data_IF_041389183080
#
_entry.id   IF_041389183080
#
_cell.length_a   1.000
_cell.length_b   1.000
_cell.length_c   1.000
_cell.angle_alpha   90.00
_cell.angle_beta   90.00
_cell.angle_gamma   90.00
#
_symmetry.space_group_name_H-M   'P 1'
#
loop_
_entity.id
_entity.type
_entity.pdbx_description
1 polymer ?
#
# COMPACT_ATOMS: atom_id res chain seq x y z
N UNK A 1 -4.76 -18.73 15.68
CA UNK A 1 -5.34 -17.18 15.28
C UNK A 1 -4.48 -16.29 16.43
N UNK A 2 -5.06 -16.59 17.62
CA UNK A 2 -4.80 -15.80 18.50
C UNK A 2 -3.45 -16.21 19.03
N UNK A 3 -2.40 -17.18 18.59
CA UNK A 3 -1.05 -17.48 18.85
C UNK A 3 -0.29 -16.44 18.21
N UNK A 4 -0.66 -15.91 16.92
CA UNK A 4 0.18 -15.51 15.93
C UNK A 4 -0.19 -13.82 16.71
N UNK A 5 -1.44 -13.48 17.14
CA UNK A 5 -1.66 -12.37 17.52
C UNK A 5 -1.04 -11.91 18.70
N UNK A 6 -0.41 -12.76 19.77
CA UNK A 6 0.48 -12.70 20.86
C UNK A 6 1.90 -12.34 20.41
N UNK A 7 1.99 -13.12 19.62
CA UNK A 7 3.30 -12.74 18.94
C UNK A 7 3.88 -11.37 18.11
N UNK A 8 2.60 -10.43 17.55
CA UNK A 8 2.57 -9.67 17.16
C UNK A 8 2.90 -8.49 18.26
N UNK A 9 2.07 -8.32 19.09
CA UNK A 9 2.02 -7.62 21.07
C UNK A 9 3.62 -7.57 21.22
N UNK A 10 4.17 -9.04 21.58
CA UNK A 10 5.59 -8.95 21.81
C UNK A 10 6.45 -8.32 20.87
N UNK A 11 6.13 -8.43 19.67
CA UNK A 11 6.98 -7.57 18.39
C UNK A 11 6.95 -6.13 18.77
N UNK A 12 5.74 -5.85 19.03
CA UNK A 12 5.62 -4.65 19.26
C UNK A 12 5.93 -3.76 19.99
N UNK A 13 5.99 -4.63 21.15
CA UNK A 13 6.63 -4.28 22.84
C UNK A 13 8.48 -4.18 22.52
N UNK A 14 8.44 -5.06 21.93
CA UNK A 14 9.74 -4.98 21.40
C UNK A 14 10.55 -3.84 20.63
N UNK A 15 9.88 -3.73 19.79
CA UNK A 15 9.69 -2.45 18.55
C UNK A 15 10.16 -0.85 19.84
N UNK A 16 8.98 -0.68 20.44
CA UNK A 16 8.85 0.19 21.27
C UNK A 16 10.09 0.50 22.31
N UNK A 17 10.55 -0.66 22.75
CA UNK A 17 11.94 -0.24 23.46
C UNK A 17 13.15 -0.39 22.53
N UNK A 18 13.04 -0.62 21.62
CA UNK A 18 14.22 -0.50 20.76
C UNK A 18 13.94 0.99 20.17
N UNK A 19 13.22 1.65 19.65
CA UNK A 19 12.80 2.74 19.49
C UNK A 19 13.55 4.20 20.32
N UNK A 20 13.20 3.28 21.41
CA UNK A 20 13.63 4.11 23.17
C UNK A 20 15.20 3.70 23.24
N UNK A 21 16.11 3.12 22.46
CA UNK A 21 17.50 2.92 22.50
C UNK A 21 18.23 4.29 21.68
N UNK A 22 18.90 5.02 22.48
CA UNK A 22 20.12 6.15 21.95
C UNK A 22 20.69 5.52 20.31
N UNK A 23 21.11 4.28 20.53
CA UNK A 23 21.82 3.54 19.61
C UNK A 23 21.15 3.64 18.04
N UNK A 24 19.80 3.41 18.00
CA UNK A 24 19.05 2.94 17.41
C UNK A 24 18.45 4.54 16.84
N UNK A 25 18.37 5.59 17.61
CA UNK A 25 17.88 6.93 17.65
C UNK A 25 19.34 7.30 16.85
N UNK A 26 20.70 6.84 16.90
CA UNK A 26 21.89 7.15 16.72
C UNK A 26 22.00 7.26 15.03
N UNK A 27 21.12 5.90 14.54
CA UNK A 27 21.19 5.24 13.37
C UNK A 27 19.69 5.66 12.46
N UNK A 28 20.07 7.02 11.46
CA UNK A 28 18.53 7.68 11.09
C UNK A 28 17.99 6.37 10.12
N UNK A 29 19.01 5.41 9.59
CA UNK A 29 18.14 4.60 8.59
C UNK A 29 17.47 3.15 9.02
N UNK A 30 18.24 3.14 10.06
CA UNK A 30 17.59 2.17 11.00
C UNK A 30 16.20 2.38 11.51
N UNK A 31 16.54 3.35 11.88
CA UNK A 31 15.34 4.39 13.10
C UNK A 31 13.83 4.09 12.35
N UNK A 32 14.15 4.98 10.74
CA UNK A 32 12.71 5.20 10.03
C UNK A 32 12.20 3.49 9.33
N UNK A 33 13.41 2.89 9.26
CA UNK A 33 12.59 1.47 9.47
C UNK A 33 12.01 0.31 10.55
N UNK A 34 12.61 0.68 12.15
CA UNK A 34 11.46 0.27 12.87
C UNK A 34 10.38 1.05 13.52
N UNK A 35 10.55 2.45 12.80
CA UNK A 35 8.98 3.52 12.88
C UNK A 35 8.26 2.81 12.02
N UNK A 36 8.43 2.11 10.62
CA UNK A 36 7.85 2.10 10.17
C UNK A 36 7.34 0.33 10.05
N UNK A 37 8.12 -0.24 10.63
CA UNK A 37 7.44 -1.33 11.02
C UNK A 37 6.62 -1.07 12.65
N UNK A 38 6.61 -0.32 13.28
CA UNK A 38 5.60 -0.02 14.68
C UNK A 38 4.53 0.49 14.09
N UNK A 39 4.62 1.17 13.09
CA UNK A 39 3.14 1.97 12.59
C UNK A 39 2.48 1.11 11.59
N UNK A 40 3.07 0.29 11.20
CA UNK A 40 2.22 -1.05 10.51
C UNK A 40 1.73 -1.85 11.39
N UNK A 41 2.23 -2.29 12.53
CA UNK A 41 2.23 -3.48 13.63
C UNK A 41 0.92 -2.86 14.76
N UNK A 42 1.05 -1.56 15.03
CA UNK A 42 0.16 -0.64 15.50
C UNK A 42 -1.35 -0.49 15.26
N UNK A 43 -2.15 -0.91 13.87
CA UNK A 43 -3.40 -1.38 14.16
C UNK A 43 -3.50 -2.67 14.38
N UNK A 44 -2.95 -3.05 14.42
CA UNK A 44 -3.26 -4.59 14.35
C UNK A 44 -3.23 -5.20 15.59
N UNK A 45 -2.32 -4.27 17.01
CA UNK A 45 -2.26 -4.62 18.37
C UNK A 45 -3.43 -3.96 19.06
N UNK A 46 -3.64 -2.73 18.94
CA UNK A 46 -4.85 -1.58 19.15
C UNK A 46 -6.06 -2.44 18.91
N UNK A 47 -6.57 -3.21 18.03
CA UNK A 47 -7.70 -3.51 17.34
C UNK A 47 -7.94 -5.06 18.56
N UNK A 48 -6.30 -6.20 18.31
CA UNK A 48 -6.71 -6.73 19.13
C UNK A 48 -6.60 -6.85 20.30
N UNK A 49 -6.24 -5.64 21.40
CA UNK A 49 -6.40 -5.30 22.73
C UNK A 49 -7.48 -4.81 22.84
N UNK A 50 -8.51 -3.99 22.07
CA UNK A 50 -9.61 -3.78 22.24
C UNK A 50 -10.58 -4.89 21.75
N UNK A 51 -10.18 -5.90 21.67
CA UNK A 51 -10.94 -7.37 21.28
C UNK A 51 -11.08 -7.85 22.12
N UNK A 52 -9.93 -7.87 23.51
CA UNK A 52 -9.79 -8.74 24.51
C UNK A 52 -10.46 -8.26 25.56
N UNK A 53 -10.39 -6.33 25.52
CA UNK A 53 -11.07 -5.94 26.41
C UNK A 53 -12.75 -6.10 26.54
N UNK A 54 -13.27 -5.97 25.21
CA UNK A 54 -14.93 -6.36 24.99
C UNK A 54 -15.09 -7.34 25.14
N UNK A 55 -14.51 -8.86 25.02
CA UNK A 55 -14.49 -10.21 25.38
C UNK A 55 -14.32 -10.19 26.79
N UNK A 56 -13.80 -9.23 28.14
CA UNK A 56 -13.75 -9.45 29.17
C UNK A 56 -14.94 -8.67 29.80
N UNK A 57 -15.23 -7.14 29.09
CA UNK A 57 -16.30 -6.75 29.47
C UNK A 57 -17.46 -7.70 28.83
N UNK A 58 -17.97 -8.25 28.06
CA UNK A 58 -18.64 -9.73 28.08
C UNK A 58 -18.90 -10.37 28.89
N UNK A 59 -17.65 -11.01 29.74
CA UNK A 59 -18.06 -11.85 30.58
C UNK A 59 -18.07 -11.10 31.73
N UNK A 60 -17.86 -10.11 32.08
CA UNK A 60 -18.18 -9.43 33.37
C UNK A 60 -19.92 -8.84 33.41
N UNK A 61 -20.30 -8.87 32.32
CA UNK A 61 -21.72 -8.07 31.79
C UNK A 61 -22.59 -9.67 31.98
N UNK A 62 -21.65 -10.40 31.58
CA UNK A 62 -22.55 -12.00 31.87
C UNK A 62 -22.90 -12.20 33.47
N UNK A 63 -21.57 -12.34 34.01
CA UNK A 63 -21.78 -12.46 35.37
C UNK A 63 -22.42 -11.45 35.87
N UNK A 64 -22.87 -10.14 35.92
CA UNK A 64 -23.73 -9.60 36.43
C UNK A 64 -25.24 -9.46 36.52
N UNK A 65 -25.37 -10.41 35.20
CA UNK A 65 -26.71 -10.65 34.92
C UNK A 65 -27.33 -12.00 36.01
N UNK A 66 -25.96 -12.75 35.82
CA UNK A 66 -26.15 -13.50 36.67
C UNK A 66 -26.41 -13.28 38.43
N UNK A 67 -26.40 -12.37 38.87
CA UNK A 67 -26.85 -11.72 40.25
C UNK A 67 -27.98 -11.12 40.36
N UNK A 68 -28.39 -11.08 41.42
CA UNK A 68 -29.86 -10.45 41.60
C UNK A 68 -29.70 -8.69 41.40
N UNK A 69 -29.69 -8.60 40.37
CA UNK A 69 -30.06 -7.33 39.82
C UNK A 69 -31.42 -7.45 39.75
N UNK A 70 -32.11 -5.62 39.98
CA UNK A 70 -32.98 -4.90 39.87
C UNK A 70 -33.73 -4.71 38.05
N UNK A 71 -35.19 -4.91 38.19
CA UNK A 71 -35.40 -4.82 36.04
C UNK A 71 -34.62 -4.06 35.91
N UNK A 72 -34.57 -2.64 35.95
CA UNK A 72 -33.81 -1.81 35.17
C UNK A 72 -32.63 -1.92 35.12
N UNK A 73 -31.86 -1.88 35.61
CA UNK A 73 -30.65 -2.34 35.84
C UNK A 73 -29.96 -3.34 35.36
N UNK A 74 -30.86 -4.91 35.11
CA UNK A 74 -30.88 -6.21 34.45
C UNK A 74 -31.48 -6.25 32.79
N UNK A 75 -31.80 -4.61 32.42
CA UNK A 75 -32.34 -4.13 31.24
C UNK A 75 -31.55 -3.43 30.39
N UNK A 76 -30.75 -2.53 31.13
CA UNK A 76 -29.39 -1.44 30.97
C UNK A 76 -28.27 -2.83 30.27
N UNK A 77 -28.31 -4.12 31.34
CA UNK A 77 -26.96 -5.07 31.11
C UNK A 77 -27.31 -6.05 29.84
N UNK A 78 -28.52 -5.87 29.88
CA UNK A 78 -28.60 -6.38 28.38
C UNK A 78 -28.37 -6.05 26.91
N UNK A 79 -28.92 -4.77 26.95
CA UNK A 79 -28.35 -3.62 25.67
C UNK A 79 -27.02 -3.46 25.90
N UNK A 80 -26.28 -3.54 26.84
CA UNK A 80 -24.76 -3.16 26.64
C UNK A 80 -24.54 -4.59 26.34
N UNK A 81 -24.24 -5.86 26.78
CA UNK A 81 -24.56 -6.92 26.14
C UNK A 81 -24.72 -7.23 24.49
N UNK A 82 -25.74 -6.67 24.38
CA UNK A 82 -26.35 -6.85 22.94
C UNK A 82 -25.10 -5.43 22.10
N UNK A 83 -24.34 -4.43 22.84
CA UNK A 83 -23.43 -4.00 21.66
C UNK A 83 -22.30 -4.65 21.70
N UNK A 84 -21.99 -4.98 22.80
CA UNK A 84 -20.58 -5.64 23.09
C UNK A 84 -20.47 -6.54 22.24
N UNK A 85 -21.35 -7.48 21.98
CA UNK A 85 -21.76 -8.58 21.31
C UNK A 85 -21.91 -8.18 19.51
N UNK A 86 -22.46 -6.89 19.30
CA UNK A 86 -21.87 -6.79 17.60
C UNK A 86 -20.71 -6.24 17.57
N UNK A 87 -19.86 -5.42 18.83
CA UNK A 87 -18.74 -4.77 18.61
C UNK A 87 -17.73 -6.30 18.29
N UNK A 88 -17.69 -7.09 19.38
CA UNK A 88 -16.99 -8.05 18.99
C UNK A 88 -16.68 -9.06 17.98
N UNK A 89 -17.99 -8.98 16.82
CA UNK A 89 -18.29 -9.21 15.78
C UNK A 89 -17.70 -8.59 14.36
N UNK A 90 -17.90 -7.16 14.69
CA UNK A 90 -17.08 -6.65 13.67
C UNK A 90 -15.11 -6.54 14.32
N UNK A 91 -14.99 -6.36 15.41
CA UNK A 91 -13.75 -6.55 15.48
C UNK A 91 -13.07 -8.08 15.35
N UNK A 92 -13.70 -9.10 15.40
CA UNK A 92 -13.47 -10.49 14.66
C UNK A 92 -13.13 -10.29 12.98
N UNK A 93 -14.33 -9.53 12.51
CA UNK A 93 -14.03 -9.19 10.75
C UNK A 93 -12.96 -8.80 10.33
N UNK A 94 -12.67 -7.74 11.39
CA UNK A 94 -11.18 -6.25 11.42
C UNK A 94 -10.40 -7.44 11.10
N UNK A 95 -10.36 -7.88 12.20
CA UNK A 95 -8.97 -8.60 12.89
C UNK A 95 -8.82 -9.77 11.72
N UNK A 96 -9.45 -10.76 11.08
CA UNK A 96 -9.25 -11.40 9.97
C UNK A 96 -8.61 -10.37 9.14
N UNK A 97 -8.91 -9.42 8.37
CA UNK A 97 -8.35 -8.58 7.27
C UNK A 97 -6.95 -8.48 7.76
N UNK A 98 -7.02 -7.95 9.32
CA UNK A 98 -5.10 -7.82 9.85
C UNK A 98 -4.47 -8.52 9.58
N UNK A 99 -5.17 -9.51 9.27
CA UNK A 99 -4.17 -11.09 9.40
C UNK A 99 -3.91 -11.55 7.88
N UNK A 100 -4.13 -10.72 6.90
CA UNK A 100 -3.45 -11.37 5.74
C UNK A 100 -2.60 -10.83 5.43
N UNK A 101 -1.42 -11.82 5.06
CA UNK A 101 -0.11 -11.40 4.76
C UNK A 101 0.26 -10.48 3.80
N UNK A 102 0.58 -9.47 4.39
CA UNK A 102 0.73 -8.12 3.18
C UNK A 102 2.10 -8.50 2.37
N UNK A 103 1.67 -7.70 1.33
CA UNK A 103 2.73 -7.93 0.11
C UNK A 103 3.55 -7.24 0.80
N UNK A 104 5.26 -7.53 0.60
CA UNK A 104 6.28 -6.92 0.58
C UNK A 104 6.62 -5.70 0.31
N UNK A 105 5.78 -5.18 -0.77
CA UNK A 105 6.04 -4.22 -1.62
C UNK A 105 4.86 -3.28 -1.02
N UNK A 106 3.43 -3.61 -0.40
CA UNK A 106 2.85 -2.84 -0.19
C UNK A 106 2.88 -1.40 0.01
N UNK A 107 3.95 -0.87 1.01
CA UNK A 107 4.45 0.00 1.72
C UNK A 107 5.34 1.11 0.45
N UNK A 108 6.18 0.77 -0.40
CA UNK A 108 6.53 1.00 -1.57
C UNK A 108 6.08 2.00 -2.83
N UNK A 109 6.91 3.16 -2.45
CA UNK A 109 6.61 4.11 -3.68
C UNK A 109 6.46 3.20 -5.23
N UNK A 110 5.77 4.10 -6.20
CA UNK A 110 5.94 3.18 -7.64
C UNK A 110 6.17 4.06 -8.15
N UNK A 111 6.98 3.21 -9.35
CA UNK A 111 6.94 3.65 -10.34
C UNK A 111 5.47 3.32 -11.57
N UNK A 112 5.10 4.45 -12.04
CA UNK A 112 3.50 4.40 -12.83
C UNK A 112 3.78 4.68 -14.69
N UNK A 113 3.46 3.18 -15.45
CA UNK A 113 4.03 3.97 -16.74
C UNK A 113 2.69 3.56 -17.38
N UNK A 114 2.44 4.52 -18.30
CA UNK A 114 0.95 4.64 -19.03
C UNK A 114 1.57 4.83 -20.62
N UNK A 115 1.25 3.59 -21.33
CA UNK A 115 1.16 4.06 -22.92
C UNK A 115 -0.02 4.03 -23.64
N UNK A 116 -0.23 4.73 -24.49
CA UNK A 116 -1.35 4.71 -25.66
C UNK A 116 -0.95 3.24 -26.40
N UNK A 117 -1.98 2.32 -26.74
CA UNK A 117 -1.97 1.13 -27.21
C UNK A 117 -2.91 1.05 -28.88
N UNK A 118 -3.83 0.49 -28.99
CA UNK A 118 -4.05 0.33 -30.04
C UNK A 118 -5.59 1.40 -30.07
N UNK A 119 -5.43 2.40 -31.23
CA UNK A 119 -6.69 3.22 -31.16
C UNK A 119 -5.71 4.46 -31.85
N UNK A 120 -4.51 4.25 -32.05
CA UNK A 120 -3.53 5.67 -32.79
C UNK A 120 -3.69 7.05 -31.49
N UNK A 121 -4.04 8.10 -32.33
CA UNK A 121 -4.05 9.46 -31.64
C UNK A 121 -5.38 9.33 -30.33
N UNK A 122 -6.03 8.52 -30.49
CA UNK A 122 -7.08 8.48 -30.05
C UNK A 122 -6.71 7.74 -28.34
N UNK A 123 -5.75 6.70 -28.81
CA UNK A 123 -5.33 5.86 -27.83
C UNK A 123 -4.35 6.45 -27.12
N UNK A 124 -3.55 7.94 -27.51
CA UNK A 124 -2.54 8.36 -26.95
C UNK A 124 -2.99 9.79 -26.57
N UNK A 125 -4.24 9.89 -26.91
CA UNK A 125 -5.11 11.14 -26.03
C UNK A 125 -6.15 10.39 -24.46
N UNK A 126 -6.11 9.07 -24.69
CA UNK A 126 -6.92 7.98 -23.53
C UNK A 126 -6.07 7.71 -22.40
N UNK A 127 -4.13 7.55 -23.12
CA UNK A 127 -3.34 8.08 -21.86
C UNK A 127 -3.15 9.11 -21.06
N UNK A 128 -3.53 10.49 -21.96
CA UNK A 128 -3.84 11.53 -21.02
C UNK A 128 -4.74 11.76 -19.96
N UNK A 129 -5.91 11.21 -20.55
CA UNK A 129 -7.25 11.00 -19.78
C UNK A 129 -6.70 10.28 -18.27
N UNK A 130 -6.00 8.94 -18.26
CA UNK A 130 -5.76 8.28 -17.25
C UNK A 130 -4.62 9.03 -16.58
N UNK A 131 -3.58 9.69 -17.07
CA UNK A 131 -2.64 10.71 -16.52
C UNK A 131 -3.18 11.21 -15.76
N UNK A 132 -4.23 12.02 -16.41
CA UNK A 132 -4.92 13.24 -15.39
C UNK A 132 -5.26 12.62 -14.19
N UNK A 133 -6.07 11.20 -14.62
CA UNK A 133 -6.92 10.67 -13.44
C UNK A 133 -6.35 9.92 -12.48
N UNK A 134 -5.03 9.21 -12.08
CA UNK A 134 -3.94 9.40 -11.81
C UNK A 134 -3.31 10.48 -10.67
N UNK A 135 -2.93 11.20 -11.91
CA UNK A 135 -2.57 13.19 -10.97
C UNK A 135 -3.43 13.42 -10.02
N UNK A 136 -4.89 13.08 -10.54
CA UNK A 136 -6.14 13.80 -9.20
C UNK A 136 -6.58 12.88 -8.24
N UNK A 137 -6.18 11.41 -8.54
CA UNK A 137 -6.47 10.28 -7.74
C UNK A 137 -5.41 10.78 -6.29
N UNK A 138 -3.79 10.32 -6.59
CA UNK A 138 -3.09 10.80 -6.07
C UNK A 138 -2.81 12.12 -5.35
N UNK A 139 -3.61 13.30 -5.51
CA UNK A 139 -3.56 14.31 -5.23
C UNK A 139 -4.72 14.61 -3.69
N UNK A 140 -5.84 13.60 -4.07
CA UNK A 140 -7.10 13.11 -2.86
C UNK A 140 -5.96 11.88 -1.90
N UNK A 141 -5.52 11.65 -2.30
CA UNK A 141 -4.83 10.67 -1.29
C UNK A 141 -3.52 11.43 -0.52
N UNK A 142 -3.16 12.57 -0.56
CA UNK A 142 -2.05 12.93 -0.37
C UNK A 142 -0.70 12.35 -0.86
N UNK A 143 -0.53 12.14 -1.91
CA UNK A 143 0.77 11.46 -2.61
C UNK A 143 1.45 12.90 -3.61
N UNK A 144 2.44 12.53 -3.41
CA UNK A 144 3.05 13.28 -4.62
C UNK A 144 3.23 12.45 -5.98
N UNK A 145 3.16 13.23 -6.79
CA UNK A 145 3.15 12.64 -8.33
C UNK A 145 4.87 13.40 -8.79
N UNK A 146 5.69 13.01 -9.74
CA UNK A 146 6.52 13.48 -10.21
C UNK A 146 6.63 12.82 -11.93
N UNK A 147 6.88 13.35 -12.70
CA UNK A 147 6.51 13.24 -13.95
C UNK A 147 8.38 12.88 -14.29
N UNK A 148 8.67 11.35 -14.53
CA UNK A 148 10.12 11.01 -14.67
C UNK A 148 10.81 11.44 -16.27
N UNK A 149 9.95 10.88 -17.42
CA UNK A 149 9.68 11.08 -18.50
C UNK A 149 8.30 10.69 -19.57
N UNK A 150 8.41 11.71 -20.95
CA UNK A 150 6.83 11.94 -21.11
C UNK A 150 7.01 12.22 -22.76
N UNK A 151 6.73 11.26 -23.36
CA UNK A 151 6.66 10.90 -25.15
C UNK A 151 5.22 12.18 -25.50
N UNK A 152 5.27 12.76 -25.66
CA UNK A 152 3.80 13.95 -25.86
C UNK A 152 3.93 13.83 -27.32
N UNK A 153 2.22 13.54 -27.77
CA UNK A 153 2.16 13.63 -29.46
C UNK A 153 1.86 14.87 -29.49
N UNK A 154 1.67 15.21 -31.09
CA UNK A 154 1.15 16.70 -31.67
C UNK A 154 -0.20 16.94 -31.39
N UNK A 155 -0.75 16.27 -30.99
CA UNK A 155 -2.95 16.41 -30.70
C UNK A 155 -2.62 16.53 -29.34
N UNK A 156 -1.45 16.89 -27.92
CA UNK A 156 -1.91 17.02 -26.82
C UNK A 156 -2.07 15.72 -26.11
N UNK A 157 -1.80 14.07 -26.54
CA UNK A 157 -2.06 13.26 -25.84
C UNK A 157 -0.34 12.60 -25.33
N UNK A 158 -0.33 11.24 -24.88
CA UNK A 158 0.94 10.56 -24.63
C UNK A 158 1.16 9.66 -25.20
N UNK A 159 2.37 9.20 -25.78
CA UNK A 159 2.54 7.93 -26.45
C UNK A 159 2.70 6.71 -25.22
N UNK A 160 4.30 8.01 -24.12
CA UNK A 160 3.86 6.99 -23.21
C UNK A 160 4.07 8.24 -22.32
N UNK A 161 3.95 7.70 -20.87
CA UNK A 161 4.62 9.00 -19.70
C UNK A 161 4.52 7.97 -18.44
N UNK A 162 5.64 8.03 -17.97
CA UNK A 162 6.59 7.60 -16.45
C UNK A 162 6.52 8.52 -15.44
N UNK A 163 5.33 7.94 -14.48
CA UNK A 163 5.86 8.95 -13.61
C UNK A 163 6.10 8.34 -12.12
N UNK A 164 6.71 8.73 -11.00
CA UNK A 164 7.10 8.35 -9.84
C UNK A 164 5.80 8.97 -8.51
N UNK A 165 5.34 7.85 -7.94
CA UNK A 165 4.23 8.31 -7.42
C UNK A 165 4.92 7.92 -5.74
N UNK A 166 5.00 9.13 -4.89
CA UNK A 166 5.60 8.81 -3.46
C UNK A 166 4.56 8.85 -1.88
N UNK A 167 4.50 8.78 -1.26
CA UNK A 167 3.42 8.12 -0.53
C UNK A 167 2.94 7.27 0.22
N UNK A 168 2.02 6.88 1.23
CA UNK A 168 2.46 6.31 2.33
C UNK A 168 1.07 5.08 1.64
N UNK A 169 1.71 4.05 1.54
CA UNK A 169 0.70 2.86 0.99
C UNK A 169 0.01 2.72 -0.63
N UNK A 170 1.35 3.01 -1.68
CA UNK A 170 0.85 3.79 -2.89
C UNK A 170 0.50 2.08 -3.74
N UNK A 171 1.55 1.37 -3.36
CA UNK A 171 1.61 0.11 -4.05
C UNK A 171 0.27 -0.76 -3.64
N UNK A 172 0.15 -0.55 -2.74
CA UNK A 172 -0.84 -1.45 -2.29
C UNK A 172 -2.20 -1.10 -3.09
N UNK A 173 -2.41 0.19 -2.99
CA UNK A 173 -3.96 0.59 -3.60
C UNK A 173 -3.64 0.60 -5.01
N UNK A 174 -2.62 0.29 -6.20
CA UNK A 174 -2.72 1.03 -7.08
C UNK A 174 -1.94 -0.58 -8.18
N UNK A 175 -1.70 -1.73 -7.22
CA UNK A 175 -1.05 -3.13 -7.56
C UNK A 175 -1.85 -3.40 -8.85
N UNK A 176 -3.32 -3.23 -9.09
CA UNK A 176 -4.28 -3.64 -9.31
C UNK A 176 -4.46 -2.83 -10.67
N UNK A 177 -4.70 -1.81 -10.77
CA UNK A 177 -4.20 -0.88 -11.77
C UNK A 177 -3.62 -1.55 -13.23
N UNK A 178 -2.72 -2.25 -13.16
CA UNK A 178 -1.52 -2.89 -13.95
C UNK A 178 -2.64 -3.45 -15.10
N UNK A 179 -2.59 -3.01 -15.88
CA UNK A 179 -3.06 -4.10 -17.25
C UNK A 179 -3.56 -3.21 -18.29
N UNK A 180 -4.39 -3.30 -19.45
CA UNK A 180 -5.21 -2.93 -20.26
C UNK A 180 -6.27 -2.48 -20.32
N UNK A 181 -6.73 -0.86 -20.21
CA UNK A 181 -7.54 -0.41 -20.10
C UNK A 181 -8.34 -0.07 -21.06
N UNK A 182 -9.55 -0.41 -21.35
CA UNK A 182 -10.49 0.40 -22.71
C UNK A 182 -11.03 1.06 -23.09
N UNK A 183 -11.09 2.31 -23.61
CA UNK A 183 -11.73 3.12 -24.04
C UNK A 183 -12.74 2.80 -24.99
N UNK A 184 -13.94 3.13 -25.38
CA UNK A 184 -15.54 3.34 -26.02
C UNK A 184 -16.11 4.89 -26.47
N UNK A 185 -16.00 5.90 -27.01
CA UNK A 185 -16.11 6.90 -27.81
C UNK A 185 -16.22 6.85 -28.93
N UNK A 186 -16.41 8.70 -28.76
CA UNK A 186 -17.12 9.56 -30.70
C UNK A 186 -15.48 9.95 -30.43
N UNK A 187 -14.25 9.60 -30.89
CA UNK A 187 -12.88 10.24 -31.09
C UNK A 187 -12.99 12.06 -31.30
N UNK A 188 -11.83 12.84 -30.92
CA UNK A 188 -12.00 13.97 -31.26
C UNK A 188 -11.30 14.18 -32.43
N UNK A 189 -10.88 13.15 -33.12
CA UNK A 189 -10.62 13.14 -33.97
C UNK A 189 -11.32 12.39 -35.56
N UNK A 190 -12.16 11.94 -34.97
CA UNK A 190 -13.38 11.28 -35.89
C UNK A 190 -14.81 12.17 -36.43
N UNK A 191 -14.81 12.52 -37.72
CA UNK A 191 -15.68 13.56 -38.83
C UNK A 191 -16.96 13.19 -38.63
N UNK A 192 -17.03 11.48 -38.84
CA UNK A 192 -18.63 11.07 -38.77
C UNK A 192 -19.24 10.69 -37.50
N UNK A 193 -18.82 10.84 -36.53
CA UNK A 193 -19.66 10.43 -35.26
C UNK A 193 -19.65 9.04 -34.70
N UNK A 194 -18.74 8.55 -35.29
CA UNK A 194 -18.53 6.81 -35.30
C UNK A 194 -18.18 6.82 -33.87
N UNK A 195 -18.65 5.87 -33.14
CA UNK A 195 -17.34 5.01 -32.02
C UNK A 195 -16.22 3.96 -31.73
N UNK A 196 -15.61 4.60 -31.70
CA UNK A 196 -14.44 3.94 -32.10
C UNK A 196 -14.19 3.24 -30.36
N UNK A 197 -13.22 2.07 -30.29
CA UNK A 197 -12.49 1.48 -29.38
C UNK A 197 -10.99 1.14 -29.09
N UNK A 198 -10.76 1.94 -28.27
CA UNK A 198 -9.04 2.29 -28.20
C UNK A 198 -8.96 1.70 -27.05
N UNK A 199 -7.07 1.06 -26.65
CA UNK A 199 -7.17 0.93 -25.17
C UNK A 199 -5.55 1.15 -25.06
N UNK A 200 -5.29 2.04 -23.99
CA UNK A 200 -3.92 1.86 -23.29
C UNK A 200 -4.02 1.06 -22.25
N UNK A 201 -2.23 1.32 -21.96
CA UNK A 201 -1.64 -0.38 -20.73
C UNK A 201 -0.82 0.77 -20.11
N UNK A 202 -1.33 0.11 -18.33
CA UNK A 202 -0.11 1.02 -17.42
C UNK A 202 -0.22 -0.08 -17.20
N UNK A 203 1.17 0.22 -16.59
CA UNK A 203 2.21 -0.63 -15.60
C UNK A 203 2.84 0.06 -14.42
N UNK A 204 2.25 -0.55 -13.26
CA UNK A 204 2.99 -0.28 -11.67
C UNK A 204 3.86 -1.11 -11.35
N UNK A 205 5.08 -0.49 -10.93
CA UNK A 205 6.05 -1.76 -10.44
C UNK A 205 6.73 -0.68 -9.20
N UNK A 206 6.79 -1.48 -8.35
CA UNK A 206 7.22 -0.78 -6.72
C UNK A 206 8.87 -0.46 -7.55
N UNK A 207 9.00 0.90 -6.29
CA UNK A 207 10.36 1.19 -6.22
C UNK A 207 11.23 0.65 -5.98
N UNK A 208 12.29 0.19 -6.65
CA UNK A 208 13.47 -0.97 -6.51
C UNK A 208 14.45 -0.63 -5.33
N UNK A 209 14.53 -1.12 -4.14
CA UNK A 209 15.91 -0.67 -3.40
C UNK A 209 17.72 -0.61 -4.28
N UNK A 210 18.09 -0.09 -4.39
CA UNK A 210 19.33 -0.11 -4.68
C UNK A 210 19.57 -0.86 -3.94
N UNK A 211 20.32 -2.27 -4.54
CA UNK A 211 21.14 -3.14 -4.12
C UNK A 211 22.22 -2.87 -3.96
N UNK A 212 23.38 -2.59 -2.66
CA UNK A 212 24.91 -2.13 -2.79
C UNK A 212 25.07 -3.37 -3.15
N UNK A 213 25.88 -3.87 -4.27
CA UNK A 213 26.83 -4.90 -4.73
C UNK A 213 28.63 -4.69 -4.19
N UNK A 214 28.28 -4.75 -2.86
CA UNK A 214 29.80 -5.32 -2.80
C UNK A 214 30.86 -6.27 -3.52
N UNK A 215 31.13 -6.09 -4.29
CA UNK A 215 32.39 -6.82 -4.88
C UNK A 215 33.69 -6.93 -4.52
N UNK A 216 33.72 -8.40 -4.19
CA UNK A 216 34.91 -8.81 -2.94
C UNK A 216 36.04 -8.64 -3.81
N UNK A 217 37.33 -8.24 -3.95
CA UNK A 217 39.11 -8.70 -4.55
C UNK A 217 38.75 -10.33 -4.77
N UNK A 218 38.04 -11.34 -4.20
CA UNK A 218 38.10 -12.28 -4.67
C UNK A 218 37.62 -13.23 -5.40
N UNK A 219 36.24 -12.24 -5.83
CA UNK A 219 35.38 -12.21 -6.78
C UNK A 219 36.03 -11.91 -8.09
N UNK A 220 37.25 -11.01 -8.10
CA UNK A 220 37.50 -10.32 -9.19
C UNK A 220 38.49 -11.07 -9.59
N UNK A 221 38.45 -12.09 -10.98
CA UNK A 221 39.24 -12.55 -11.37
C UNK A 221 40.02 -11.26 -12.65
N UNK A 222 41.47 -10.63 -12.21
CA UNK A 222 41.92 -9.64 -13.17
C UNK A 222 43.11 -11.12 -13.59
N UNK A 223 43.25 -10.75 -15.37
CA UNK A 223 44.30 -11.28 -16.27
C UNK A 223 44.68 -10.02 -17.20
N UNK A 224 46.17 -9.94 -16.60
CA UNK A 224 46.81 -8.96 -17.04
C UNK A 224 47.74 -9.42 -18.74
N UNK A 225 47.51 -8.24 -19.84
CA UNK A 225 47.63 -9.39 -21.00
C UNK A 225 48.90 -7.36 -21.44
N UNK A 226 49.60 -7.75 -22.59
CA UNK A 226 50.47 -6.95 -23.40
C UNK A 226 49.51 -5.76 -23.95
N UNK A 227 49.37 -4.59 -24.49
CA UNK A 227 48.82 -3.86 -25.17
C UNK A 227 48.97 -3.79 -26.14
N UNK A 228 47.92 -4.01 -27.10
CA UNK A 228 48.02 -4.44 -28.64
C UNK A 228 48.05 -3.35 -29.40
N UNK A 229 49.43 -2.53 -29.78
CA UNK A 229 49.29 -1.30 -30.83
C UNK A 229 50.74 -0.69 -30.89
N UNK A 230 51.40 -0.02 -31.70
CA UNK A 230 52.46 0.51 -31.42
C UNK A 230 52.83 1.46 -30.72
N UNK A 231 53.28 1.25 -29.29
CA UNK A 231 53.15 2.45 -28.38
C UNK A 231 52.01 1.80 -27.43
#
# INVERSE_FOLDING_TARGET
MFDQLDSFIIRYDELSELLSDPEVIGDTKRFMELTKEEANLRPKVETFKRYQQVVEEISDTEEMLGESLDAEMAEMAKEELSSLKKEKVELEDKIKFLLLPEDPNDGKNIIMEIRGAAGGDEAALFAGDLLTMYQKYAESQGWRVEVMDANVTGIGGYKEVILMITGDNVFSKLKYESGAHRVQRVPSTESQGRVHTSTATVVVMPEAEEVEIELEDKDIRVDIYHASGAG
#
